data_IF_476057989693
#
_entry.id   IF_476057989693
#
_cell.length_a   1.000
_cell.length_b   1.000
_cell.length_c   1.000
_cell.angle_alpha   90.00
_cell.angle_beta   90.00
_cell.angle_gamma   90.00
#
_symmetry.space_group_name_H-M   'P 1'
#
loop_
_entity.id
_entity.type
_entity.pdbx_description
1 polymer ?
#
# COMPACT_ATOMS: atom_id res chain seq x y z
N UNK A 1 32.01 -24.79 -46.46
CA UNK A 1 33.10 -23.94 -45.60
C UNK A 1 34.81 -24.94 -46.20
N UNK A 2 33.92 -26.31 -46.18
CA UNK A 2 35.44 -26.87 -46.32
C UNK A 2 35.94 -26.66 -47.66
N UNK A 3 35.63 -26.64 -48.85
CA UNK A 3 35.62 -26.63 -49.74
C UNK A 3 36.37 -25.05 -50.29
N UNK A 4 35.92 -24.15 -49.37
CA UNK A 4 36.78 -22.54 -49.40
C UNK A 4 38.17 -22.88 -48.62
N UNK A 5 37.94 -23.45 -47.68
CA UNK A 5 39.28 -23.72 -46.72
C UNK A 5 40.72 -24.44 -48.14
N UNK A 6 39.87 -25.71 -48.76
CA UNK A 6 40.83 -26.44 -49.64
C UNK A 6 41.14 -25.28 -50.74
N UNK A 7 40.39 -24.21 -51.10
CA UNK A 7 40.72 -23.56 -52.28
C UNK A 7 41.90 -21.93 -51.74
N UNK A 8 41.44 -21.99 -50.54
CA UNK A 8 42.17 -20.50 -49.91
C UNK A 8 43.65 -21.13 -49.57
N UNK A 9 43.83 -22.58 -49.02
CA UNK A 9 44.97 -23.24 -49.15
C UNK A 9 46.23 -23.68 -50.29
N UNK A 10 45.24 -23.44 -50.81
CA UNK A 10 46.09 -23.27 -52.68
C UNK A 10 47.36 -22.45 -52.88
N UNK A 11 46.68 -20.96 -52.23
CA UNK A 11 47.24 -19.72 -52.03
C UNK A 11 48.98 -20.07 -51.77
N UNK A 12 49.67 -20.02 -52.98
CA UNK A 12 51.70 -20.01 -52.24
C UNK A 12 52.00 -18.81 -51.06
N UNK A 13 52.69 -18.85 -50.36
CA UNK A 13 53.51 -17.56 -49.60
C UNK A 13 53.88 -16.67 -50.29
N UNK A 14 54.00 -16.49 -51.38
CA UNK A 14 54.15 -15.76 -52.14
C UNK A 14 53.37 -14.47 -52.48
N UNK A 15 52.20 -14.40 -52.53
CA UNK A 15 51.22 -13.49 -52.72
C UNK A 15 50.68 -12.89 -51.91
N UNK A 16 50.08 -11.55 -52.72
CA UNK A 16 49.99 -10.93 -51.81
C UNK A 16 48.99 -11.50 -50.73
N UNK A 17 47.74 -11.84 -51.21
CA UNK A 17 46.77 -12.29 -50.43
C UNK A 17 46.89 -13.37 -48.99
N UNK A 18 48.12 -13.76 -48.77
CA UNK A 18 48.50 -15.30 -48.38
C UNK A 18 47.66 -15.26 -46.76
N UNK A 19 48.17 -13.95 -46.20
CA UNK A 19 48.40 -13.89 -44.84
C UNK A 19 46.74 -13.61 -44.39
N UNK A 20 45.96 -13.00 -44.87
CA UNK A 20 44.62 -12.86 -45.35
C UNK A 20 43.74 -14.44 -45.87
N UNK A 21 44.01 -14.99 -46.32
CA UNK A 21 43.66 -16.31 -46.82
C UNK A 21 44.23 -17.26 -45.60
N UNK A 22 45.42 -17.42 -44.84
CA UNK A 22 45.59 -17.79 -43.99
C UNK A 22 44.86 -17.79 -42.50
N UNK A 23 44.47 -16.20 -42.46
CA UNK A 23 43.78 -15.83 -41.08
C UNK A 23 42.01 -16.66 -40.98
N UNK A 24 41.57 -16.67 -42.70
CA UNK A 24 40.29 -16.92 -42.68
C UNK A 24 40.18 -18.40 -42.82
N UNK A 25 41.35 -18.87 -43.18
CA UNK A 25 41.16 -20.67 -42.99
C UNK A 25 41.21 -21.10 -41.52
N UNK A 26 42.09 -19.98 -40.72
CA UNK A 26 42.38 -20.48 -38.96
C UNK A 26 40.73 -20.24 -38.52
N UNK A 27 40.16 -19.31 -39.08
CA UNK A 27 38.45 -18.07 -38.68
C UNK A 27 37.32 -19.69 -38.83
N UNK A 28 37.68 -20.07 -40.37
CA UNK A 28 36.65 -20.85 -40.64
C UNK A 28 36.90 -22.59 -39.95
N UNK A 29 38.14 -23.02 -39.51
CA UNK A 29 38.85 -24.28 -38.84
C UNK A 29 37.74 -24.09 -37.26
N UNK A 30 37.94 -22.98 -37.18
CA UNK A 30 36.93 -22.83 -35.73
C UNK A 30 35.56 -22.53 -35.55
N UNK A 31 34.72 -22.07 -36.78
CA UNK A 31 33.69 -22.18 -37.22
C UNK A 31 32.88 -23.36 -37.07
N UNK A 32 34.15 -24.22 -37.83
CA UNK A 32 33.42 -25.75 -38.41
C UNK A 32 33.37 -26.59 -37.05
N UNK A 33 34.59 -26.54 -36.21
CA UNK A 33 34.67 -27.53 -34.54
C UNK A 33 33.27 -27.00 -34.07
N UNK A 34 33.23 -25.04 -33.75
CA UNK A 34 31.99 -25.04 -33.19
C UNK A 34 30.68 -25.39 -33.49
N UNK A 35 30.53 -25.27 -34.94
CA UNK A 35 29.13 -26.29 -35.09
C UNK A 35 29.28 -27.74 -35.35
N UNK A 36 30.02 -28.49 -35.25
CA UNK A 36 30.18 -29.72 -34.59
C UNK A 36 29.27 -29.86 -33.47
N UNK A 37 30.47 -29.01 -32.70
CA UNK A 37 29.86 -28.84 -31.15
C UNK A 37 28.45 -28.34 -30.78
N UNK A 38 28.06 -27.35 -31.29
CA UNK A 38 26.51 -27.21 -31.58
C UNK A 38 25.57 -28.20 -31.79
N UNK A 39 26.04 -28.97 -32.65
CA UNK A 39 24.91 -29.89 -33.32
C UNK A 39 25.28 -31.39 -32.13
N UNK A 40 25.98 -31.84 -31.60
CA UNK A 40 26.37 -32.64 -30.54
C UNK A 40 25.44 -32.32 -29.57
N UNK A 41 25.96 -30.95 -29.03
CA UNK A 41 24.92 -30.22 -27.91
C UNK A 41 23.11 -30.36 -28.23
N UNK A 42 23.05 -29.76 -29.64
CA UNK A 42 21.38 -29.96 -29.71
C UNK A 42 21.09 -31.42 -29.86
N UNK A 43 21.48 -32.84 -29.93
CA UNK A 43 21.50 -33.95 -30.15
C UNK A 43 21.15 -34.47 -28.52
N UNK A 44 22.09 -34.17 -27.32
CA UNK A 44 21.86 -34.07 -26.21
C UNK A 44 20.62 -33.40 -25.61
N UNK A 45 20.75 -31.96 -26.05
CA UNK A 45 18.88 -31.16 -25.38
C UNK A 45 17.82 -31.96 -26.09
N UNK A 46 18.21 -32.75 -27.31
CA UNK A 46 16.96 -33.47 -27.73
C UNK A 46 16.07 -34.35 -26.79
N UNK A 47 16.61 -35.09 -25.91
CA UNK A 47 16.38 -36.29 -24.77
C UNK A 47 15.54 -35.09 -23.63
N UNK A 48 15.72 -33.73 -23.53
CA UNK A 48 14.49 -33.02 -22.84
C UNK A 48 14.64 -33.28 -21.20
N UNK A 49 15.56 -34.43 -20.71
CA UNK A 49 15.54 -34.07 -19.46
C UNK A 49 16.48 -33.29 -18.66
N UNK A 50 16.81 -33.18 -17.41
CA UNK A 50 17.33 -32.46 -17.27
C UNK A 50 19.14 -32.28 -16.99
N UNK A 51 19.19 -34.10 -16.99
CA UNK A 51 20.67 -33.91 -17.04
C UNK A 51 21.33 -33.67 -18.35
N UNK A 52 20.51 -34.60 -19.43
CA UNK A 52 20.80 -34.36 -21.12
C UNK A 52 20.80 -32.73 -21.64
N UNK A 53 20.20 -31.88 -20.96
CA UNK A 53 20.12 -30.26 -21.41
C UNK A 53 21.52 -29.67 -20.57
N UNK A 54 21.91 -30.38 -19.18
CA UNK A 54 22.66 -29.70 -18.40
C UNK A 54 24.10 -30.05 -19.28
N UNK A 55 23.91 -31.43 -19.89
CA UNK A 55 25.56 -31.62 -20.30
C UNK A 55 25.44 -30.89 -22.14
N UNK A 56 24.33 -30.32 -22.73
CA UNK A 56 24.06 -29.82 -23.89
C UNK A 56 24.52 -28.83 -23.36
N UNK A 57 24.33 -27.99 -22.79
CA UNK A 57 24.93 -26.31 -22.37
C UNK A 57 26.63 -26.79 -21.91
N UNK A 58 27.09 -27.64 -20.92
CA UNK A 58 28.30 -28.07 -20.81
C UNK A 58 28.92 -28.18 -22.26
N UNK A 59 28.52 -29.05 -23.20
CA UNK A 59 29.45 -28.93 -24.49
C UNK A 59 28.92 -27.63 -25.57
N UNK A 60 27.82 -27.15 -25.41
CA UNK A 60 27.69 -25.74 -25.90
C UNK A 60 28.46 -24.70 -25.78
N UNK A 61 29.24 -24.66 -24.40
CA UNK A 61 29.84 -23.71 -23.61
C UNK A 61 31.74 -23.48 -24.13
N UNK A 62 31.71 -24.60 -24.77
CA UNK A 62 32.94 -24.25 -25.12
C UNK A 62 33.29 -24.03 -26.54
N UNK A 63 31.96 -23.29 -27.45
CA UNK A 63 31.92 -22.78 -28.54
C UNK A 63 32.55 -20.91 -27.95
N UNK A 64 33.04 -20.56 -29.22
CA UNK A 64 33.27 -19.57 -29.27
C UNK A 64 32.22 -18.16 -28.58
N UNK A 65 32.67 -17.40 -27.58
CA UNK A 65 31.86 -16.06 -26.84
C UNK A 65 31.25 -15.20 -27.64
N UNK A 66 31.82 -14.88 -29.09
CA UNK A 66 31.44 -14.56 -30.48
C UNK A 66 29.82 -14.69 -31.05
N UNK A 67 29.89 -16.14 -31.15
CA UNK A 67 28.09 -16.67 -31.32
C UNK A 67 27.32 -16.17 -30.93
N UNK A 68 26.05 -15.39 -30.83
CA UNK A 68 24.99 -15.21 -30.29
C UNK A 68 24.02 -15.59 -30.38
N UNK A 69 24.01 -16.86 -31.54
CA UNK A 69 22.86 -17.67 -31.93
C UNK A 69 23.37 -18.88 -31.13
N UNK A 70 24.79 -19.46 -30.62
CA UNK A 70 24.70 -20.49 -30.20
C UNK A 70 24.51 -19.83 -28.02
N UNK A 71 24.87 -18.47 -28.00
CA UNK A 71 24.28 -18.30 -26.65
C UNK A 71 22.58 -18.06 -26.27
N UNK A 72 21.99 -17.80 -27.32
CA UNK A 72 20.89 -17.78 -27.11
C UNK A 72 20.28 -19.60 -26.83
N UNK A 73 20.95 -20.57 -27.74
CA UNK A 73 20.74 -22.17 -27.03
C UNK A 73 21.12 -22.32 -26.01
N UNK A 74 22.11 -22.17 -25.45
CA UNK A 74 22.93 -22.31 -24.12
C UNK A 74 21.84 -21.95 -23.43
N UNK A 75 21.64 -20.54 -23.79
CA UNK A 75 20.59 -19.99 -22.13
C UNK A 75 19.17 -20.71 -21.84
N UNK A 76 18.37 -21.25 -23.41
CA UNK A 76 17.44 -21.66 -23.27
C UNK A 76 17.67 -23.27 -22.60
N UNK A 77 18.18 -23.99 -23.62
CA UNK A 77 18.84 -25.28 -22.77
C UNK A 77 18.89 -25.12 -20.66
N UNK A 78 20.08 -24.23 -20.45
CA UNK A 78 19.95 -24.21 -19.00
C UNK A 78 18.68 -23.54 -18.51
N UNK A 79 17.87 -22.56 -19.15
CA UNK A 79 16.67 -22.16 -18.27
C UNK A 79 15.97 -23.52 -18.17
N UNK A 80 15.61 -24.34 -19.00
CA UNK A 80 14.79 -25.33 -19.43
C UNK A 80 15.08 -26.59 -18.72
N UNK A 81 16.44 -26.90 -18.10
CA UNK A 81 17.11 -27.61 -16.78
C UNK A 81 16.49 -27.21 -16.09
N UNK A 82 17.15 -25.78 -15.41
CA UNK A 82 16.88 -25.80 -14.24
C UNK A 82 14.89 -25.79 -14.07
N UNK A 83 14.29 -25.25 -14.62
CA UNK A 83 13.19 -25.34 -14.61
C UNK A 83 12.54 -27.09 -13.98
N UNK A 84 12.35 -27.75 -15.05
CA UNK A 84 12.66 -29.15 -15.04
C UNK A 84 13.51 -29.23 -13.43
N UNK A 85 14.11 -29.58 -13.31
CA UNK A 85 15.06 -29.47 -11.70
C UNK A 85 14.59 -28.95 -10.88
N UNK A 86 13.88 -27.67 -10.95
CA UNK A 86 13.53 -26.93 -9.75
C UNK A 86 11.77 -27.25 -9.48
N UNK A 87 11.03 -27.68 -10.94
CA UNK A 87 9.64 -27.71 -10.64
C UNK A 87 8.81 -28.41 -9.51
N UNK A 88 9.39 -29.33 -9.33
CA UNK A 88 9.02 -30.79 -8.15
C UNK A 88 8.75 -29.62 -6.94
N UNK A 89 9.74 -29.21 -6.60
CA UNK A 89 10.07 -28.36 -5.23
C UNK A 89 8.62 -27.74 -5.42
N UNK A 90 8.31 -26.75 -6.51
CA UNK A 90 7.02 -25.55 -6.22
C UNK A 90 5.95 -26.67 -6.04
N UNK A 91 6.08 -27.75 -6.82
CA UNK A 91 4.53 -28.49 -7.03
C UNK A 91 4.47 -29.09 -5.37
N UNK A 92 5.59 -29.73 -5.31
CA UNK A 92 4.98 -30.01 -3.68
C UNK A 92 4.99 -29.12 -2.36
N UNK A 93 5.61 -27.40 -2.76
CA UNK A 93 5.19 -26.37 -2.44
C UNK A 93 3.67 -26.48 -1.93
N UNK A 94 2.93 -26.20 -3.08
CA UNK A 94 1.81 -25.92 -3.62
C UNK A 94 1.12 -26.93 -3.01
N UNK A 95 1.23 -28.24 -2.98
CA UNK A 95 0.46 -29.69 -2.27
C UNK A 95 0.54 -29.24 -0.88
N UNK A 96 1.65 -28.90 -0.06
CA UNK A 96 1.84 -28.55 1.17
C UNK A 96 0.73 -27.19 1.46
N UNK A 97 0.77 -26.31 1.10
CA UNK A 97 -0.12 -24.95 0.90
C UNK A 97 -1.98 -25.32 0.88
N UNK A 98 -2.37 -26.82 0.20
CA UNK A 98 -3.74 -26.98 0.05
C UNK A 98 -4.53 -26.80 1.47
N UNK A 99 -4.08 -27.03 2.85
CA UNK A 99 -4.43 -27.08 3.64
C UNK A 99 -5.02 -25.89 3.93
N UNK A 100 -3.96 -24.80 3.79
CA UNK A 100 -4.37 -23.42 3.90
C UNK A 100 -3.85 -22.86 6.04
N UNK A 101 -3.36 -23.98 6.32
CA UNK A 101 -3.28 -23.93 8.12
C UNK A 101 -1.73 -23.14 8.16
N UNK A 102 -1.53 -22.51 8.92
CA UNK A 102 -0.05 -22.01 9.71
C UNK A 102 0.92 -22.91 9.00
N UNK A 103 1.10 -24.27 9.84
CA UNK A 103 2.19 -25.48 9.54
C UNK A 103 2.15 -26.10 8.58
N UNK A 104 0.97 -26.20 7.83
CA UNK A 104 1.20 -26.36 5.98
C UNK A 104 1.41 -25.62 5.08
N UNK A 105 1.42 -23.87 5.57
CA UNK A 105 2.11 -23.13 4.61
C UNK A 105 3.32 -22.72 4.84
N UNK A 106 4.01 -22.98 6.34
CA UNK A 106 4.87 -23.06 6.68
C UNK A 106 6.14 -23.94 5.54
N UNK A 107 5.64 -25.40 5.53
CA UNK A 107 6.16 -26.06 4.84
C UNK A 107 6.12 -25.68 3.63
N UNK A 108 4.97 -25.43 3.16
CA UNK A 108 5.35 -24.85 1.32
C UNK A 108 6.48 -23.57 1.53
N UNK A 109 6.70 -22.77 2.35
CA UNK A 109 7.26 -21.92 2.09
C UNK A 109 8.54 -22.35 2.11
N UNK A 110 9.03 -23.48 2.83
CA UNK A 110 10.29 -23.85 2.93
C UNK A 110 10.53 -24.93 2.01
N UNK A 111 9.80 -25.58 1.29
CA UNK A 111 9.71 -26.29 0.00
C UNK A 111 9.79 -25.39 -1.37
N UNK A 112 9.63 -23.99 -1.23
CA UNK A 112 10.10 -23.36 -2.24
C UNK A 112 10.83 -22.77 -2.03
N UNK A 113 11.51 -22.33 -0.76
CA UNK A 113 12.41 -21.50 -0.95
C UNK A 113 14.12 -22.53 -1.25
N UNK A 114 14.32 -23.80 -1.20
CA UNK A 114 14.83 -24.48 -1.77
C UNK A 114 15.64 -24.09 -3.48
N UNK A 115 14.78 -23.00 -4.06
CA UNK A 115 15.11 -22.44 -5.45
C UNK A 115 15.65 -21.42 -5.13
N UNK A 116 17.03 -21.48 -5.66
CA UNK A 116 18.16 -20.38 -5.31
C UNK A 116 17.57 -19.41 -6.20
N UNK A 117 18.50 -18.25 -5.96
CA UNK A 117 18.31 -17.28 -6.90
C UNK A 117 19.03 -16.76 -7.40
N UNK A 118 18.04 -16.22 -8.89
CA UNK A 118 19.37 -16.35 -10.05
C UNK A 118 19.13 -17.50 -11.33
N UNK A 119 18.02 -18.52 -10.42
CA UNK A 119 17.40 -19.81 -11.44
C UNK A 119 16.14 -19.10 -12.04
N UNK A 120 15.65 -20.02 -13.19
CA UNK A 120 14.74 -19.64 -13.34
C UNK A 120 13.20 -19.53 -12.84
N UNK A 121 12.88 -20.52 -12.21
CA UNK A 121 11.74 -20.58 -11.04
C UNK A 121 11.64 -19.59 -9.69
N UNK A 122 12.90 -18.82 -9.37
CA UNK A 122 13.35 -18.08 -8.61
C UNK A 122 12.41 -16.82 -7.90
N UNK A 123 11.64 -16.15 -9.76
CA UNK A 123 10.69 -15.17 -9.56
C UNK A 123 9.37 -15.69 -9.13
N UNK A 124 8.94 -16.98 -8.97
CA UNK A 124 7.51 -17.49 -9.35
C UNK A 124 7.41 -17.91 -7.67
N UNK A 125 9.06 -18.99 -7.20
CA UNK A 125 8.78 -19.29 -5.76
C UNK A 125 8.95 -17.94 -4.49
N UNK A 126 9.23 -16.97 -5.01
CA UNK A 126 9.28 -15.88 -4.14
C UNK A 126 8.14 -15.24 -4.31
N UNK A 127 7.14 -14.88 -5.44
CA UNK A 127 6.05 -15.05 -5.33
C UNK A 127 4.81 -15.52 -4.70
N UNK A 128 5.18 -16.93 -4.66
CA UNK A 128 4.39 -17.72 -4.34
C UNK A 128 4.79 -17.70 -2.44
N UNK A 129 5.75 -17.59 -1.89
CA UNK A 129 6.06 -17.32 -0.75
C UNK A 129 5.06 -15.78 0.12
N UNK A 130 5.81 -15.25 -0.51
CA UNK A 130 4.98 -14.11 -0.44
C UNK A 130 3.53 -13.96 0.04
N UNK A 131 2.76 -14.60 -0.92
CA UNK A 131 1.60 -15.12 -0.70
C UNK A 131 1.16 -16.04 0.66
N UNK A 132 2.21 -17.07 0.45
CA UNK A 132 1.28 -17.47 2.17
C UNK A 132 2.12 -17.36 3.26
N UNK A 133 3.15 -16.00 3.10
CA UNK A 133 3.11 -15.35 4.73
C UNK A 133 2.16 -14.65 4.80
N UNK A 134 1.39 -13.99 3.86
CA UNK A 134 0.62 -12.98 3.88
C UNK A 134 -0.76 -14.01 4.35
N UNK A 135 -0.71 -15.36 4.17
CA UNK A 135 -1.75 -15.65 4.50
C UNK A 135 -1.73 -16.22 6.14
N UNK A 136 -0.73 -17.15 6.71
CA UNK A 136 -0.03 -17.15 7.87
C UNK A 136 -0.62 -15.81 8.43
N UNK A 137 -0.13 -14.56 8.88
CA UNK A 137 0.11 -13.40 9.40
C UNK A 137 -1.39 -13.05 9.37
N UNK A 138 -2.35 -13.01 8.15
CA UNK A 138 -3.60 -13.17 8.48
C UNK A 138 -4.19 -13.76 9.60
N UNK A 139 -3.96 -15.29 9.66
CA UNK A 139 -4.34 -16.68 10.16
C UNK A 139 -4.31 -16.26 11.82
N UNK A 140 -3.09 -15.52 11.63
CA UNK A 140 -2.44 -15.35 13.43
C UNK A 140 -2.99 -14.12 14.11
N UNK A 141 -3.21 -13.12 13.02
CA UNK A 141 -3.37 -11.65 13.28
C UNK A 141 -5.05 -11.37 13.04
N UNK A 142 -5.81 -12.30 12.93
CA UNK A 142 -7.18 -12.30 12.84
C UNK A 142 -8.22 -12.43 14.00
N UNK A 143 -7.97 -13.44 14.82
CA UNK A 143 -8.34 -13.62 15.94
C UNK A 143 -8.17 -12.16 17.19
N UNK A 144 -6.77 -11.39 17.14
CA UNK A 144 -6.71 -9.91 17.89
C UNK A 144 -7.49 -9.03 16.96
N UNK A 145 -7.47 -8.96 16.14
CA UNK A 145 -8.41 -8.04 14.90
C UNK A 145 -9.96 -8.58 15.19
N UNK A 146 -10.37 -9.46 15.70
CA UNK A 146 -11.60 -9.94 15.67
C UNK A 146 -11.94 -9.79 17.28
N UNK A 147 -11.18 -9.87 18.08
CA UNK A 147 -11.33 -9.39 19.47
C UNK A 147 -11.41 -7.95 19.86
N UNK A 148 -10.47 -7.26 18.99
CA UNK A 148 -10.64 -5.59 19.00
C UNK A 148 -11.85 -5.07 18.54
N UNK A 149 -12.36 -5.24 17.28
CA UNK A 149 -13.33 -5.35 16.76
C UNK A 149 -14.83 -6.05 17.90
N UNK A 150 -14.72 -6.52 18.83
CA UNK A 150 -15.99 -6.97 19.65
C UNK A 150 -15.87 -6.15 20.54
N UNK A 151 -14.47 -6.12 21.33
CA UNK A 151 -14.52 -4.62 22.37
C UNK A 151 -15.15 -3.12 22.04
N UNK A 152 -15.02 -3.13 20.73
CA UNK A 152 -15.11 -1.57 20.75
C UNK A 152 -16.88 -2.01 20.49
N UNK A 153 -17.21 -2.48 19.81
CA UNK A 153 -19.07 -3.10 19.56
C UNK A 153 -19.13 -3.16 21.37
N UNK A 154 -18.47 -4.08 22.31
CA UNK A 154 -19.12 -3.75 23.86
C UNK A 154 -19.07 -2.54 24.35
N UNK A 155 -18.09 -1.08 23.60
CA UNK A 155 -18.04 -0.14 23.92
C UNK A 155 -16.90 0.33 24.65
N UNK A 156 -16.21 -0.93 24.61
CA UNK A 156 -14.39 -0.64 25.40
C UNK A 156 -13.85 -0.48 23.93
N UNK A 157 -13.43 1.21 23.86
CA UNK A 157 -12.85 1.05 22.56
C UNK A 157 -11.20 1.57 22.84
N UNK A 158 -10.94 1.68 23.86
CA UNK A 158 -9.70 1.92 24.77
C UNK A 158 -8.97 0.49 24.72
N UNK A 159 -10.00 -0.50 25.37
CA UNK A 159 -9.45 -2.05 24.85
C UNK A 159 -9.36 -2.92 23.02
N UNK A 160 -9.73 -2.00 22.52
CA UNK A 160 -10.25 -2.47 21.03
C UNK A 160 -8.78 -2.04 20.36
N UNK A 161 -8.15 -0.50 20.78
CA UNK A 161 -6.99 0.55 20.41
C UNK A 161 -6.10 -0.53 21.01
N UNK A 162 -6.03 -0.94 21.95
CA UNK A 162 -4.46 -1.60 22.36
C UNK A 162 -4.72 -2.80 21.69
N UNK A 163 -5.55 -3.41 21.42
CA UNK A 163 -5.70 -5.10 20.47
C UNK A 163 -5.23 -4.92 19.52
N UNK A 164 -6.11 -3.91 18.37
CA UNK A 164 -5.42 -3.85 16.97
C UNK A 164 -4.07 -3.10 17.13
N UNK A 165 -3.38 -2.72 18.25
CA UNK A 165 -1.98 -1.94 18.27
C UNK A 165 -1.30 -2.97 18.27
N UNK A 166 -1.53 -4.35 18.81
CA UNK A 166 -0.50 -5.46 18.62
C UNK A 166 -0.21 -5.79 17.20
N UNK A 167 -0.90 -5.34 16.15
CA UNK A 167 -0.86 -6.21 15.10
C UNK A 167 0.35 -4.86 14.88
N UNK A 168 1.12 -5.05 14.18
CA UNK A 168 2.57 -4.89 13.44
C UNK A 168 2.40 -4.33 12.31
N UNK A 169 3.46 -3.33 12.21
CA UNK A 169 3.36 -2.84 10.66
C UNK A 169 4.41 -3.79 9.91
N UNK A 170 3.77 -3.97 8.47
CA UNK A 170 4.22 -4.71 7.62
C UNK A 170 3.64 -5.96 7.96
N UNK A 171 2.48 -5.97 8.71
CA UNK A 171 1.57 -7.57 8.52
C UNK A 171 0.83 -7.37 7.16
N UNK A 172 -0.13 -8.65 7.26
CA UNK A 172 -1.15 -8.43 6.08
C UNK A 172 -2.39 -7.57 6.83
N UNK A 173 -2.73 -7.42 7.80
CA UNK A 173 -3.55 -6.84 8.70
C UNK A 173 -3.47 -5.95 9.31
N UNK A 174 -2.29 -4.90 8.87
CA UNK A 174 -1.64 -3.47 9.48
C UNK A 174 -2.82 -2.59 9.31
N UNK A 175 -3.09 -2.14 7.92
CA UNK A 175 -3.55 -1.38 7.35
C UNK A 175 -5.35 -1.32 7.82
N UNK A 176 -5.65 -2.45 8.04
CA UNK A 176 -7.27 -2.86 8.39
C UNK A 176 -6.94 -2.25 10.28
N UNK A 177 -6.07 -2.78 11.00
CA UNK A 177 -6.15 -2.32 12.67
C UNK A 177 -6.00 -1.24 12.28
N UNK A 178 -4.97 -0.33 11.78
CA UNK A 178 -5.15 1.48 11.62
C UNK A 178 -6.29 2.21 11.14
N UNK A 179 -7.22 1.44 9.95
CA UNK A 179 -8.38 2.16 10.06
C UNK A 179 -9.28 1.97 11.29
N UNK A 180 -9.24 0.78 11.81
CA UNK A 180 -10.22 0.66 12.82
C UNK A 180 -10.00 1.14 14.04
N UNK A 181 -8.43 1.60 14.49
CA UNK A 181 -8.04 2.49 15.59
C UNK A 181 -8.38 3.54 14.85
N UNK A 182 -8.31 4.36 13.90
CA UNK A 182 -8.66 6.02 13.59
C UNK A 182 -9.95 6.05 13.91
N UNK A 183 -11.04 5.04 13.57
CA UNK A 183 -12.17 4.97 13.52
C UNK A 183 -12.69 5.60 15.10
N UNK A 184 -12.02 4.30 16.00
CA UNK A 184 -12.78 4.11 17.27
C UNK A 184 -11.62 5.60 17.90
N UNK A 185 -10.45 5.92 17.91
CA UNK A 185 -10.50 7.65 18.10
C UNK A 185 -11.44 8.10 18.03
N UNK A 186 -11.45 8.60 16.58
CA UNK A 186 -12.27 10.06 16.51
C UNK A 186 -13.49 9.47 17.31
N UNK A 187 -14.18 8.23 17.61
CA UNK A 187 -15.14 8.23 18.64
C UNK A 187 -15.02 8.66 19.90
N UNK A 188 -14.15 8.64 20.25
CA UNK A 188 -13.48 8.88 21.75
C UNK A 188 -12.92 9.70 22.31
N UNK A 189 -12.61 10.47 21.02
CA UNK A 189 -12.28 11.85 20.86
C UNK A 189 -13.67 12.72 21.19
N UNK A 190 -14.79 12.30 19.78
CA UNK A 190 -15.73 13.10 19.59
C UNK A 190 -16.99 13.35 20.74
N UNK A 191 -17.08 12.01 21.73
CA UNK A 191 -17.51 11.89 22.75
C UNK A 191 -17.19 12.65 24.10
N UNK A 192 -15.84 12.78 23.74
CA UNK A 192 -14.97 13.64 25.46
C UNK A 192 -15.46 15.09 24.64
N UNK A 193 -15.41 15.77 23.74
CA UNK A 193 -15.80 16.64 23.35
C UNK A 193 -16.91 17.83 23.50
N UNK A 194 -17.92 16.35 22.99
CA UNK A 194 -18.82 17.01 22.98
C UNK A 194 -19.50 17.15 24.63
N UNK A 195 -18.94 15.99 25.58
CA UNK A 195 -19.60 16.20 27.03
C UNK A 195 -18.39 17.36 27.63
N UNK A 196 -17.18 17.36 26.89
CA UNK A 196 -16.41 18.98 27.35
C UNK A 196 -17.84 20.13 26.93
N UNK A 197 -17.91 20.12 26.08
CA UNK A 197 -19.35 20.99 25.81
C UNK A 197 -20.00 21.63 26.49
N UNK A 198 -21.34 20.30 26.80
CA UNK A 198 -22.44 20.14 27.68
C UNK A 198 -21.69 21.36 28.89
N UNK A 199 -20.47 20.54 29.49
CA UNK A 199 -20.09 21.58 30.77
C UNK A 199 -19.70 22.86 30.46
N UNK A 200 -19.02 23.20 29.14
CA UNK A 200 -18.59 24.57 28.74
C UNK A 200 -20.69 24.99 29.37
N UNK A 201 -21.56 24.92 28.01
CA UNK A 201 -22.92 25.28 28.09
C UNK A 201 -23.36 25.31 30.01
N UNK A 202 -23.18 24.91 30.77
CA UNK A 202 -23.48 24.58 32.44
C UNK A 202 -23.96 26.20 32.71
N UNK A 203 -23.18 27.30 32.48
CA UNK A 203 -23.77 28.55 32.84
C UNK A 203 -24.90 29.50 32.27
N UNK A 204 -24.55 28.98 31.16
CA UNK A 204 -26.06 29.81 30.19
C UNK A 204 -25.22 30.99 29.58
N UNK A 205 -24.81 31.53 30.03
CA UNK A 205 -24.29 32.76 29.65
C UNK A 205 -23.66 33.05 28.10
N UNK A 206 -23.55 33.97 27.31
CA UNK A 206 -23.23 34.39 25.94
C UNK A 206 -21.87 33.40 25.75
N UNK A 207 -20.75 33.91 26.76
CA UNK A 207 -19.56 33.50 26.61
C UNK A 207 -19.69 32.08 26.92
N UNK A 208 -20.14 31.58 27.53
CA UNK A 208 -20.21 30.10 27.92
C UNK A 208 -20.74 28.91 27.04
N UNK A 209 -21.65 29.49 26.03
CA UNK A 209 -22.35 28.98 24.92
C UNK A 209 -21.38 28.75 24.16
N UNK A 210 -20.79 30.26 23.73
CA UNK A 210 -20.04 30.63 22.77
C UNK A 210 -18.56 29.37 22.45
N UNK A 211 -18.22 29.16 24.21
CA UNK A 211 -17.21 28.12 24.32
C UNK A 211 -17.77 26.68 23.92
N UNK A 212 -18.82 26.56 24.45
CA UNK A 212 -19.42 25.43 24.12
C UNK A 212 -19.78 25.04 22.71
N UNK A 213 -20.45 25.83 22.18
CA UNK A 213 -20.28 25.56 20.51
C UNK A 213 -19.00 25.70 20.05
N UNK A 214 -17.57 25.86 20.16
CA UNK A 214 -16.60 25.83 19.95
C UNK A 214 -15.81 24.51 20.22
N UNK A 215 -16.12 23.83 21.15
CA UNK A 215 -16.26 22.68 21.91
C UNK A 215 -16.84 21.39 20.77
N UNK A 216 -17.85 22.01 20.59
CA UNK A 216 -18.85 20.84 19.79
C UNK A 216 -18.35 20.89 18.46
N UNK A 217 -18.24 21.83 17.87
CA UNK A 217 -17.77 22.35 16.45
C UNK A 217 -16.40 20.98 15.81
N UNK A 218 -15.74 20.96 17.07
CA UNK A 218 -14.08 20.01 16.72
C UNK A 218 -14.47 18.84 16.67
N UNK A 219 -15.87 18.18 17.11
CA UNK A 219 -16.61 16.81 16.66
C UNK A 219 -16.47 16.31 15.19
N UNK A 220 -15.11 15.44 15.07
CA UNK A 220 -14.99 14.61 13.80
C UNK A 220 -16.52 14.19 13.07
N UNK A 221 -16.58 14.50 12.08
CA UNK A 221 -17.40 14.32 11.58
C UNK A 221 -18.00 12.71 10.91
N UNK A 222 -16.60 12.23 11.57
CA UNK A 222 -16.56 10.56 11.20
C UNK A 222 -17.07 10.21 12.72
N UNK A 223 -17.05 11.09 13.97
CA UNK A 223 -18.05 10.31 14.97
C UNK A 223 -18.87 10.34 14.99
N UNK A 224 -19.71 9.59 16.05
CA UNK A 224 -21.39 9.38 15.90
C UNK A 224 -21.62 10.15 16.77
N UNK A 225 -20.62 11.05 17.93
CA UNK A 225 -21.15 12.21 17.99
C UNK A 225 -21.54 13.56 17.55
N UNK A 226 -21.45 13.48 16.09
CA UNK A 226 -21.28 14.78 15.24
C UNK A 226 -22.58 15.23 15.28
N UNK A 227 -23.70 14.25 15.27
CA UNK A 227 -24.69 15.03 14.98
C UNK A 227 -25.48 15.04 16.23
N UNK A 228 -25.14 14.96 17.47
CA UNK A 228 -26.05 15.69 18.07
C UNK A 228 -24.70 16.82 18.57
N UNK A 229 -23.65 17.28 18.09
CA UNK A 229 -22.53 18.23 18.29
C UNK A 229 -23.31 19.26 17.49
N UNK A 230 -24.06 19.11 16.15
CA UNK A 230 -24.50 19.82 15.07
C UNK A 230 -26.14 19.90 15.72
N UNK A 231 -26.34 19.58 16.43
CA UNK A 231 -28.02 19.52 16.86
C UNK A 231 -27.57 20.43 18.24
N UNK A 232 -26.71 20.31 19.01
CA UNK A 232 -26.56 21.44 20.49
C UNK A 232 -25.60 22.67 20.11
N UNK A 233 -25.29 23.11 18.41
CA UNK A 233 -24.50 24.03 18.50
C UNK A 233 -25.53 25.01 17.79
N UNK A 234 -26.72 24.68 17.00
CA UNK A 234 -27.97 25.40 16.78
C UNK A 234 -28.78 25.80 18.05
N UNK A 235 -28.75 24.62 19.30
CA UNK A 235 -29.86 25.00 20.55
C UNK A 235 -29.22 26.35 21.10
N UNK A 236 -27.66 25.98 20.93
CA UNK A 236 -26.72 26.81 22.03
C UNK A 236 -26.79 28.54 21.08
N UNK A 237 -26.66 28.27 19.96
CA UNK A 237 -26.89 29.53 19.08
C UNK A 237 -28.30 30.19 18.81
N UNK A 238 -29.10 29.75 19.00
CA UNK A 238 -30.42 30.17 19.57
C UNK A 238 -30.51 30.67 21.00
N UNK A 239 -29.95 29.85 21.91
CA UNK A 239 -29.78 30.90 23.07
C UNK A 239 -29.58 31.74 23.06
N UNK A 240 -28.24 31.88 22.35
CA UNK A 240 -26.90 33.19 22.24
C UNK A 240 -28.07 34.25 21.29
N UNK A 241 -28.71 33.77 20.72
CA UNK A 241 -29.92 35.15 20.19
C UNK A 241 -30.63 35.43 20.84
N UNK A 242 -31.46 35.01 21.52
CA UNK A 242 -31.85 35.45 23.26
C UNK A 242 -31.71 35.85 23.98
N UNK A 243 -30.53 35.65 24.63
CA UNK A 243 -29.81 36.40 25.62
C UNK A 243 -28.88 38.28 24.90
N UNK A 244 -28.77 38.05 23.33
CA UNK A 244 -28.64 39.37 22.63
C UNK A 244 -29.53 40.28 22.62
N UNK A 245 -30.92 39.16 22.04
CA UNK A 245 -32.59 40.38 22.68
C UNK A 245 -32.55 40.47 24.06
N UNK A 246 -32.23 40.34 25.18
CA UNK A 246 -32.68 40.81 26.20
C UNK A 246 -31.70 41.77 26.53
N UNK A 247 -30.33 41.53 26.24
CA UNK A 247 -29.33 42.73 26.70
C UNK A 247 -30.16 43.97 25.76
N UNK A 248 -30.32 43.60 24.37
CA UNK A 248 -30.99 45.11 23.69
C UNK A 248 -32.04 45.53 24.68
N UNK A 249 -32.85 45.15 24.96
CA UNK A 249 -34.56 45.22 26.11
C UNK A 249 -33.85 46.03 27.08
N UNK A 250 -32.61 45.84 27.89
CA UNK A 250 -32.15 45.95 28.74
C UNK A 250 -31.29 47.52 28.68
N UNK A 251 -31.20 48.31 27.34
CA UNK A 251 -30.67 49.04 27.03
C UNK A 251 -29.10 48.92 26.78
N UNK A 252 -28.95 47.82 26.90
CA UNK A 252 -26.89 47.47 26.57
C UNK A 252 -27.11 46.76 24.92
N UNK A 253 -27.65 47.59 24.14
CA UNK A 253 -27.02 47.32 22.40
C UNK A 253 -26.11 47.01 22.26
N UNK A 254 -24.56 47.21 22.75
CA UNK A 254 -23.61 47.10 22.62
C UNK A 254 -23.11 45.62 22.85
N UNK A 255 -23.13 45.04 24.11
CA UNK A 255 -23.38 43.92 24.78
C UNK A 255 -24.15 42.84 24.00
N UNK A 256 -25.87 43.69 23.50
CA UNK A 256 -26.46 42.46 22.29
C UNK A 256 -25.57 42.20 20.96
N UNK A 257 -25.40 43.19 20.52
CA UNK A 257 -24.46 43.16 18.99
C UNK A 257 -22.90 42.11 19.11
N UNK A 258 -22.36 42.42 20.21
CA UNK A 258 -21.54 41.79 20.86
C UNK A 258 -21.47 39.97 21.14
N UNK A 259 -22.56 39.97 21.65
CA UNK A 259 -23.26 38.21 21.70
C UNK A 259 -23.59 38.01 19.96
N UNK A 260 -24.49 38.53 19.33
CA UNK A 260 -25.20 38.04 18.10
C UNK A 260 -23.83 37.60 17.73
N UNK A 261 -23.08 38.84 17.08
CA UNK A 261 -21.99 38.48 16.48
C UNK A 261 -21.08 36.97 16.75
N UNK A 262 -20.93 36.63 17.42
CA UNK A 262 -20.07 35.15 18.54
C UNK A 262 -20.59 33.71 17.91
N UNK A 263 -22.10 34.46 17.23
CA UNK A 263 -23.14 33.54 16.66
C UNK A 263 -23.33 32.69 15.05
N UNK A 264 -22.37 31.31 15.18
CA UNK A 264 -21.55 30.77 13.81
C UNK A 264 -22.51 30.79 12.71
N UNK A 265 -21.99 31.10 11.23
CA UNK A 265 -22.74 31.36 9.88
C UNK A 265 -23.44 29.91 9.87
N UNK A 266 -23.03 28.89 10.45
CA UNK A 266 -23.23 27.64 9.27
C UNK A 266 -24.82 27.38 10.52
N UNK A 267 -25.32 28.20 11.63
CA UNK A 267 -26.39 27.77 12.47
C UNK A 267 -27.80 28.52 11.31
N UNK A 268 -28.89 28.24 12.45
CA UNK A 268 -29.83 28.53 12.41
C UNK A 268 -30.47 29.92 12.71
N UNK A 269 -29.71 29.80 13.93
CA UNK A 269 -29.65 31.33 14.44
C UNK A 269 -29.17 32.69 13.78
N UNK A 270 -28.06 32.31 13.22
CA UNK A 270 -27.31 33.63 12.26
C UNK A 270 -27.81 34.40 11.42
N UNK A 271 -29.09 34.02 10.40
CA UNK A 271 -29.64 34.62 9.63
C UNK A 271 -30.73 36.15 10.54
N UNK A 272 -31.06 35.63 11.58
CA UNK A 272 -31.88 36.10 12.40
C UNK A 272 -31.01 37.12 13.67
N UNK A 273 -29.79 36.51 13.47
CA UNK A 273 -28.56 37.74 14.77
C UNK A 273 -27.93 38.44 14.20
N UNK A 274 -27.66 38.67 12.60
CA UNK A 274 -27.73 39.63 11.15
C UNK A 274 -28.50 40.72 11.39
N UNK A 275 -29.67 39.99 11.30
CA UNK A 275 -31.17 41.04 11.07
C UNK A 275 -31.15 42.07 12.21
N UNK A 276 -30.58 41.16 13.68
CA UNK A 276 -31.15 42.06 14.60
C UNK A 276 -29.57 43.14 15.00
N UNK A 277 -28.56 42.60 14.74
CA UNK A 277 -27.20 43.59 14.15
C UNK A 277 -27.47 44.93 13.66
N UNK A 278 -28.55 44.38 12.71
CA UNK A 278 -28.76 46.21 11.46
C UNK A 278 -29.41 46.98 12.11
N UNK A 279 -30.73 46.50 12.84
CA UNK A 279 -31.57 47.36 14.04
C UNK A 279 -30.61 48.11 14.63
N UNK A 280 -30.13 47.06 15.22
CA UNK A 280 -29.61 47.83 16.72
C UNK A 280 -28.49 48.75 16.50
N UNK A 281 -27.30 48.45 15.67
CA UNK A 281 -26.50 49.37 14.71
C UNK A 281 -27.01 51.09 14.14
N UNK A 282 -28.17 51.15 13.85
CA UNK A 282 -29.47 51.81 13.10
C UNK A 282 -30.00 52.62 14.40
N UNK A 283 -30.31 51.95 15.96
CA UNK A 283 -31.22 52.85 16.82
C UNK A 283 -29.49 53.31 17.73
N UNK A 284 -28.66 52.80 17.69
CA UNK A 284 -27.49 53.77 18.45
C UNK A 284 -26.80 55.01 17.33
N UNK A 285 -26.71 54.86 16.00
CA UNK A 285 -26.65 56.02 14.85
C UNK A 285 -27.51 56.96 15.49
N UNK A 286 -29.08 56.68 15.28
CA UNK A 286 -30.25 57.61 15.55
C UNK A 286 -29.98 58.57 17.07
N UNK A 287 -29.53 57.60 17.87
CA UNK A 287 -29.38 58.63 19.36
C UNK A 287 -28.27 59.33 19.51
N UNK A 288 -27.38 59.22 19.04
CA UNK A 288 -25.83 59.54 18.99
C UNK A 288 -25.93 60.92 17.59
N UNK A 289 -26.47 61.40 16.97
CA UNK A 289 -27.05 62.73 16.20
C UNK A 289 -27.87 63.31 16.96
N UNK A 290 -27.62 64.25 17.56
CA UNK A 290 -28.89 65.14 18.07
C UNK A 290 -29.36 66.30 17.21
N UNK A 291 -30.07 66.23 17.54
CA UNK A 291 -31.16 67.15 16.82
C UNK A 291 -30.67 68.85 16.99
#
# INVERSE_FOLDING_TARGET
MEAAIIQAQRLGSDRPLYDRAQRRIQQWQIAIRDLNRMESARQLAAAGDPSSLSAAVAEAREVSSGNRAAQREIQQWATQAQTLEDRPYLDRAEQFARNGDVASLQAAIAEASRIAEGRALHADAQRQIRTWTGQIQRLQDQPYLAQARQLAEAGDLAGAIATAEQIQSGRALYNDAQADIRNWRNQTEGQTQLRDAYRAAELGTANSLASAIQLADRVSTDSNARAEADRMINAWSQAMLQIAQTQAQSDDLAGAIATANTIPPRTEAYAAAQLQIQSWQNEINTTTVPQ
#
